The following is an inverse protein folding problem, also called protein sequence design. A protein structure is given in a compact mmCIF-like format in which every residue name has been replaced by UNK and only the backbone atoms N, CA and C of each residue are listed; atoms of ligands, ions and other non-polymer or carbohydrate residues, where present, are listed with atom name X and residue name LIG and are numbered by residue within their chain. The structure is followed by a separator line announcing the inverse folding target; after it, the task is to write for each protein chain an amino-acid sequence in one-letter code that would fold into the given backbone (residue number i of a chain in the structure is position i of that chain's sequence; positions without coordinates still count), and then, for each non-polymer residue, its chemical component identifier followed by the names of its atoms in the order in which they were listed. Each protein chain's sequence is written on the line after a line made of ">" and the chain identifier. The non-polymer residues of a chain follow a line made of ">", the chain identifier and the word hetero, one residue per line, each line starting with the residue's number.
data_IF_954038291147
#
_entry.id   IF_954038291147
#
_cell.length_a   1.000
_cell.length_b   1.000
_cell.length_c   1.000
_cell.angle_alpha   90.00
_cell.angle_beta   90.00
_cell.angle_gamma   90.00
#
_symmetry.space_group_name_H-M   'P 1'
#
loop_
_entity.id
_entity.type
_entity.pdbx_description
1 polymer ?
#
# COMPACT_ATOMS: atom_id res chain seq x y z
N UNK A 1 13.40 26.64 1.60
CA UNK A 1 13.36 25.76 0.58
C UNK A 1 12.12 24.86 1.39
N UNK A 2 11.06 24.76 0.67
CA UNK A 2 9.85 23.29 0.89
C UNK A 2 10.76 21.93 1.62
N UNK A 3 10.56 21.55 2.70
CA UNK A 3 10.85 20.49 2.75
C UNK A 3 9.23 19.27 2.95
N UNK A 4 9.73 18.06 3.19
CA UNK A 4 8.51 17.21 3.15
C UNK A 4 7.44 17.07 4.00
N UNK A 5 7.86 17.72 5.07
CA UNK A 5 6.98 18.53 6.38
C UNK A 5 5.97 19.40 5.76
N UNK A 6 6.02 19.81 5.13
CA UNK A 6 5.66 22.07 4.40
C UNK A 6 4.43 20.81 3.46
N UNK A 7 4.90 19.82 2.64
CA UNK A 7 4.02 19.15 1.64
C UNK A 7 2.82 18.33 2.58
N UNK A 8 3.18 18.25 3.59
CA UNK A 8 1.72 17.25 4.32
C UNK A 8 0.85 18.50 5.23
N UNK A 9 1.24 19.50 5.56
CA UNK A 9 0.73 20.68 6.09
C UNK A 9 -0.03 21.54 4.78
N UNK A 10 0.35 21.16 3.63
CA UNK A 10 -0.44 21.74 2.37
C UNK A 10 -1.59 20.54 1.80
N UNK A 11 -0.98 19.25 1.84
CA UNK A 11 -2.00 18.16 1.63
C UNK A 11 -3.09 18.44 2.53
N UNK A 12 -3.03 18.60 3.93
CA UNK A 12 -4.17 18.66 4.67
C UNK A 12 -5.45 19.66 4.58
N UNK A 13 -4.62 20.93 3.80
CA UNK A 13 -5.41 21.92 3.63
C UNK A 13 -6.32 21.56 2.46
N UNK A 14 -5.63 20.90 1.17
CA UNK A 14 -6.19 20.44 -0.07
C UNK A 14 -7.15 19.54 0.45
N UNK A 15 -6.84 18.16 1.24
CA UNK A 15 -8.26 17.30 1.90
C UNK A 15 -9.20 18.11 2.16
N UNK A 16 -9.11 19.21 3.02
CA UNK A 16 -10.11 19.75 3.88
C UNK A 16 -11.11 20.50 2.89
N UNK A 17 -10.57 21.17 1.88
CA UNK A 17 -10.98 21.67 0.74
C UNK A 17 -12.08 21.50 -0.02
N UNK A 18 -11.62 20.18 -1.06
CA UNK A 18 -11.88 19.52 -1.77
C UNK A 18 -12.07 17.55 -1.56
N UNK A 19 -11.75 17.52 -0.60
CA UNK A 19 -12.08 16.03 -0.72
C UNK A 19 -11.38 14.93 -1.37
N UNK A 20 -10.38 15.10 -1.84
CA UNK A 20 -9.79 14.54 -3.09
C UNK A 20 -9.40 12.72 -3.21
N UNK A 21 -9.44 12.45 -4.25
CA UNK A 21 -9.44 10.77 -4.19
C UNK A 21 -7.60 10.24 -3.40
N UNK A 22 -6.84 11.55 -4.51
CA UNK A 22 -5.73 11.23 -4.15
C UNK A 22 -4.64 12.63 -4.14
N UNK A 23 -3.63 12.77 -3.24
CA UNK A 23 -2.69 13.76 -3.07
C UNK A 23 -0.90 12.81 -4.10
N UNK A 24 -0.53 13.62 -4.99
CA UNK A 24 0.88 12.94 -5.19
C UNK A 24 1.87 13.86 -5.31
N UNK A 25 2.83 13.65 -4.26
CA UNK A 25 4.22 14.47 -4.60
C UNK A 25 5.00 13.93 -5.86
N UNK A 26 5.21 15.29 -6.73
CA UNK A 26 6.61 14.83 -7.50
C UNK A 26 7.02 15.79 -7.62
N UNK A 27 8.26 15.50 -8.63
CA UNK A 27 9.94 16.87 -9.04
C UNK A 27 10.48 16.54 -7.70
N UNK A 28 11.09 17.94 -7.53
CA UNK A 28 12.56 17.68 -6.89
C UNK A 28 12.07 17.30 -4.85
N UNK A 29 11.68 17.68 -4.70
CA UNK A 29 11.25 17.48 -3.13
C UNK A 29 10.46 15.86 -3.12
N UNK A 30 10.23 15.33 -3.92
CA UNK A 30 10.06 13.83 -4.25
C UNK A 30 10.71 13.03 -4.89
N UNK A 31 12.32 13.65 -5.17
CA UNK A 31 13.34 12.60 -5.04
C UNK A 31 14.49 12.83 -4.23
N UNK A 32 14.49 14.38 -3.78
CA UNK A 32 15.70 14.67 -2.98
C UNK A 32 15.41 15.12 -1.75
N UNK A 33 14.13 15.21 -1.09
CA UNK A 33 13.08 15.35 0.47
C UNK A 33 13.51 16.92 0.60
N UNK A 34 14.10 17.89 -0.33
CA UNK A 34 13.51 19.46 -0.14
C UNK A 34 14.12 19.97 -1.52
N UNK A 35 13.62 21.10 -1.95
CA UNK A 35 13.41 21.52 -3.43
C UNK A 35 12.73 22.99 -3.38
N UNK A 36 12.89 23.90 -4.83
CA UNK A 36 12.73 25.36 -4.45
C UNK A 36 11.36 25.45 -5.07
N UNK A 37 10.37 24.28 -5.35
CA UNK A 37 8.97 24.37 -5.74
C UNK A 37 8.34 23.35 -5.22
N UNK A 38 6.80 22.82 -4.84
CA UNK A 38 6.23 21.85 -4.73
C UNK A 38 4.97 21.48 -5.78
N UNK A 39 5.49 20.58 -6.28
CA UNK A 39 5.06 20.12 -7.53
C UNK A 39 3.73 19.22 -7.23
N UNK A 40 2.38 19.10 -7.43
CA UNK A 40 1.14 18.40 -6.16
C UNK A 40 0.44 17.95 -8.22
N UNK A 41 0.32 16.46 -7.90
CA UNK A 41 -0.73 16.11 -8.91
C UNK A 41 -2.08 15.52 -7.92
N UNK A 42 -3.23 16.59 -7.67
CA UNK A 42 -4.51 16.16 -6.67
C UNK A 42 -5.70 15.77 -8.05
N UNK A 43 -5.50 13.82 -7.38
CA UNK A 43 -7.05 13.37 -8.15
C UNK A 43 -8.00 13.63 -7.37
N UNK A 44 -9.08 13.84 -8.27
CA UNK A 44 -10.55 14.18 -7.65
C UNK A 44 -11.75 14.61 -8.67
N UNK A 45 -12.40 15.54 -7.99
CA UNK A 45 -13.45 15.99 -9.02
C UNK A 45 -13.02 17.05 -9.44
N UNK A 46 -12.82 17.47 -10.99
CA UNK A 46 -12.55 18.66 -11.37
C UNK A 46 -13.40 19.99 -11.32
N UNK A 47 -14.91 19.60 -10.58
CA UNK A 47 -15.30 21.19 -9.95
C UNK A 47 -14.72 21.60 -8.67
N UNK A 48 -13.81 20.89 -8.20
CA UNK A 48 -13.05 21.51 -6.91
C UNK A 48 -11.76 22.03 -7.05
N UNK A 49 -11.11 22.47 -8.43
CA UNK A 49 -10.31 22.62 -8.62
C UNK A 49 -9.93 24.05 -8.12
N UNK A 50 -10.98 25.02 -8.10
CA UNK A 50 -10.78 26.00 -7.79
C UNK A 50 -10.99 26.37 -6.08
N UNK A 51 -11.95 25.55 -5.25
CA UNK A 51 -11.47 25.15 -3.97
C UNK A 51 -10.19 24.65 -3.37
N UNK A 52 -9.08 23.98 -4.18
CA UNK A 52 -7.83 23.30 -4.35
C UNK A 52 -7.06 24.76 -3.62
N UNK A 53 -7.33 25.60 -5.41
CA UNK A 53 -6.50 27.13 -5.32
C UNK A 53 -6.83 27.50 -4.48
N UNK A 54 -8.11 27.93 -3.83
CA UNK A 54 -8.10 28.94 -2.80
C UNK A 54 -7.27 28.48 -1.25
N UNK A 55 -7.56 27.11 -0.79
CA UNK A 55 -7.03 26.25 -0.09
C UNK A 55 -5.12 26.81 0.09
N UNK A 56 -5.00 26.95 -1.23
CA UNK A 56 -3.31 26.84 -0.93
C UNK A 56 -3.00 29.13 -0.82
N UNK A 57 -3.68 29.85 -0.93
CA UNK A 57 -3.38 31.27 -1.08
C UNK A 57 -2.72 31.30 0.99
N UNK A 58 -2.57 30.94 1.72
CA UNK A 58 -1.84 30.94 3.01
C UNK A 58 -0.48 30.80 2.64
N UNK A 59 -0.48 29.71 1.58
CA UNK A 59 1.44 29.32 1.71
C UNK A 59 1.57 30.13 0.30
N UNK A 60 1.31 30.60 -0.68
CA UNK A 60 1.96 30.99 -2.07
C UNK A 60 2.84 32.09 -1.06
N UNK A 61 2.74 32.95 -0.02
CA UNK A 61 3.65 33.55 0.29
C UNK A 61 4.87 33.27 0.48
N UNK A 62 4.87 31.45 1.11
CA UNK A 62 6.24 30.98 1.84
C UNK A 62 6.78 30.29 0.44
N UNK A 63 5.97 29.68 -0.50
CA UNK A 63 6.63 28.59 -1.30
C UNK A 63 5.76 28.93 -2.79
N UNK A 64 6.88 28.04 -3.41
CA UNK A 64 6.03 28.32 -5.22
C UNK A 64 5.02 26.94 -5.03
N UNK A 65 4.09 27.03 -6.01
CA UNK A 65 3.32 25.81 -5.37
C UNK A 65 2.21 25.71 -6.92
N UNK A 66 3.10 24.38 -7.50
CA UNK A 66 2.15 23.66 -8.87
C UNK A 66 1.85 22.82 -8.61
N UNK A 67 0.30 22.81 -8.49
CA UNK A 67 -0.98 21.97 -8.78
C UNK A 67 -1.54 21.42 -9.82
N UNK A 68 -1.52 20.41 -10.10
CA UNK A 68 -2.34 19.71 -11.12
C UNK A 68 -3.50 18.92 -11.00
N UNK A 69 -4.45 19.42 -11.50
CA UNK A 69 -5.74 18.26 -10.86
C UNK A 69 -6.23 17.90 -11.92
N UNK A 70 -6.29 16.78 -12.00
CA UNK A 70 -7.02 15.59 -12.76
C UNK A 70 -8.32 14.69 -12.07
N UNK A 71 -8.91 14.20 -13.07
CA UNK A 71 -10.45 13.51 -12.58
C UNK A 71 -9.27 11.93 -12.91
N UNK A 72 -9.98 10.92 -11.91
CA UNK A 72 -9.78 9.45 -12.29
C UNK A 72 -10.06 9.14 -14.08
N UNK A 73 -10.53 9.64 -14.85
CA UNK A 73 -11.29 9.35 -15.90
C UNK A 73 -10.24 9.61 -16.65
N UNK A 74 -9.64 11.09 -16.73
CA UNK A 74 -8.72 12.00 -17.17
C UNK A 74 -7.18 11.23 -17.06
N UNK A 75 -6.83 10.57 -15.95
CA UNK A 75 -5.88 9.85 -15.59
C UNK A 75 -5.52 8.36 -16.49
N UNK A 76 -6.64 7.90 -16.40
CA UNK A 76 -6.72 6.35 -16.84
C UNK A 76 -6.39 6.94 -18.67
N UNK A 77 -7.54 7.85 -19.06
CA UNK A 77 -6.70 8.36 -21.03
C UNK A 77 -5.12 8.85 -20.89
N UNK A 78 -4.69 9.53 -19.90
CA UNK A 78 -3.77 10.08 -19.97
C UNK A 78 -2.60 8.40 -20.14
N UNK A 79 -2.64 7.73 -19.40
CA UNK A 79 -2.29 6.40 -19.43
C UNK A 79 -2.23 5.79 -20.53
N UNK A 80 -3.32 5.33 -20.67
CA UNK A 80 -3.57 4.50 -22.31
C UNK A 80 -3.02 5.18 -23.26
N UNK A 81 -2.58 6.58 -23.20
CA UNK A 81 -1.85 7.02 -24.23
C UNK A 81 -0.39 7.05 -24.15
N UNK A 82 -0.01 6.63 -23.15
CA UNK A 82 1.43 6.73 -22.61
C UNK A 82 2.01 8.02 -22.67
N UNK A 83 1.12 8.39 -21.66
CA UNK A 83 1.93 9.94 -21.53
C UNK A 83 2.95 10.39 -20.96
N UNK A 84 3.99 11.13 -21.58
CA UNK A 84 5.11 11.48 -20.40
C UNK A 84 5.33 11.78 -19.22
N UNK A 85 4.31 12.84 -19.09
CA UNK A 85 3.54 13.32 -17.63
C UNK A 85 3.44 12.03 -16.67
N UNK A 86 2.52 11.09 -17.00
CA UNK A 86 2.72 9.84 -16.35
C UNK A 86 3.75 9.19 -16.04
N UNK A 87 4.82 9.53 -16.98
CA UNK A 87 6.11 8.28 -16.94
C UNK A 87 6.62 9.12 -15.31
N UNK A 88 7.07 10.32 -15.57
CA UNK A 88 7.35 11.20 -15.08
C UNK A 88 6.70 11.04 -13.31
N UNK A 89 5.83 11.06 -13.00
CA UNK A 89 4.79 10.54 -11.52
C UNK A 89 5.17 9.43 -11.40
N UNK A 90 4.87 8.35 -12.47
CA UNK A 90 5.60 7.02 -11.76
C UNK A 90 6.45 7.20 -11.69
N UNK A 91 7.88 7.46 -11.67
CA UNK A 91 9.10 7.50 -11.76
C UNK A 91 9.68 8.43 -10.57
N UNK A 92 8.90 9.24 -9.88
CA UNK A 92 9.78 10.29 -9.28
C UNK A 92 8.14 10.74 -8.23
N UNK A 93 7.10 10.19 -8.20
CA UNK A 93 5.91 10.26 -7.41
C UNK A 93 5.90 9.71 -6.37
N UNK A 94 5.11 10.29 -4.94
CA UNK A 94 5.16 9.72 -3.75
C UNK A 94 4.16 10.11 -3.23
N UNK A 95 3.13 8.86 -3.12
CA UNK A 95 2.10 9.25 -2.37
C UNK A 95 1.98 9.82 -1.59
N UNK A 96 0.92 11.12 -0.90
CA UNK A 96 0.44 11.45 0.25
C UNK A 96 -0.46 12.14 0.66
N UNK A 97 -1.16 11.42 -0.12
CA UNK A 97 -2.86 11.19 0.52
C UNK A 97 -3.50 10.34 -0.10
N UNK A 98 -4.52 9.12 0.34
CA UNK A 98 -5.32 8.78 -0.37
C UNK A 98 -6.42 8.44 0.47
N UNK A 99 -7.65 8.74 -0.51
CA UNK A 99 -9.09 8.29 0.45
C UNK A 99 -9.33 7.27 0.55
N UNK A 100 -9.87 6.35 1.91
CA UNK A 100 -10.10 5.33 2.26
C UNK A 100 -8.92 4.59 1.85
N UNK A 101 -7.82 5.16 2.30
CA UNK A 101 -6.21 4.04 2.25
C UNK A 101 -6.71 2.56 2.87
N UNK A 102 -7.17 2.85 4.24
CA UNK A 102 -7.67 1.78 5.05
C UNK A 102 -8.66 0.91 4.40
N UNK A 103 -9.38 0.96 4.10
CA UNK A 103 -10.64 -0.20 3.36
C UNK A 103 -9.49 -0.75 2.17
N UNK A 104 -8.86 0.40 1.45
CA UNK A 104 -8.25 -0.27 0.00
C UNK A 104 -7.03 -1.78 0.95
N UNK A 105 -6.77 -1.17 1.66
CA UNK A 105 -5.91 -2.33 2.52
C UNK A 105 -6.44 -3.17 2.34
N UNK A 106 -7.47 -3.04 3.75
CA UNK A 106 -8.29 -4.47 4.33
C UNK A 106 -9.02 -5.29 2.43
N UNK A 107 -9.90 -4.09 2.01
CA UNK A 107 -10.23 -5.10 0.34
C UNK A 107 -8.75 -5.73 0.19
N UNK A 108 -8.22 -5.26 -0.21
CA UNK A 108 -6.71 -5.67 -1.13
C UNK A 108 -6.44 -7.56 -0.52
N UNK A 109 -6.24 -7.27 1.50
CA UNK A 109 -6.14 -8.90 1.44
C UNK A 109 -7.08 -9.69 1.37
N UNK A 110 -8.48 -9.10 1.55
CA UNK A 110 -9.67 -10.08 1.58
C UNK A 110 -9.61 -10.32 -0.46
N UNK A 111 -9.29 -10.02 -0.72
CA UNK A 111 -9.26 -10.26 -2.52
C UNK A 111 -7.67 -11.22 -2.49
N UNK A 112 -6.36 -10.74 -1.67
CA UNK A 112 -5.76 -12.05 -2.33
C UNK A 112 -5.91 -13.50 -0.88
N UNK A 113 -7.07 -13.20 -0.04
CA UNK A 113 -7.00 -14.39 0.71
C UNK A 113 -8.49 -15.31 -0.43
N UNK A 114 -9.69 -14.53 -1.20
CA UNK A 114 -9.88 -15.36 -2.17
C UNK A 114 -9.36 -15.86 -3.36
N UNK A 115 -8.25 -15.60 -3.90
CA UNK A 115 -7.33 -15.59 -4.82
C UNK A 115 -6.40 -16.54 -4.23
N UNK A 116 -5.96 -16.84 -3.21
CA UNK A 116 -5.66 -18.06 -2.42
C UNK A 116 -6.72 -19.37 -2.74
N UNK A 117 -7.72 -19.01 -2.18
CA UNK A 117 -8.51 -20.16 -2.19
C UNK A 117 -8.97 -20.69 -3.56
N UNK A 118 -8.81 -19.57 -4.81
CA UNK A 118 -9.60 -20.05 -6.35
C UNK A 118 -7.92 -20.53 -6.94
N UNK A 119 -6.72 -20.35 -6.36
CA UNK A 119 -5.73 -21.27 -6.96
C UNK A 119 -5.24 -22.57 -6.31
N UNK A 120 -5.73 -22.55 -5.25
CA UNK A 120 -5.79 -23.69 -4.24
C UNK A 120 -6.46 -24.82 -5.08
N UNK A 121 -8.12 -24.23 -5.23
CA UNK A 121 -9.11 -25.22 -5.94
C UNK A 121 -8.27 -25.92 -7.66
N UNK A 122 -8.10 -24.93 -8.23
CA UNK A 122 -7.30 -25.11 -9.44
C UNK A 122 -5.89 -25.34 -9.83
N UNK A 123 -5.20 -26.36 -8.82
CA UNK A 123 -4.17 -27.03 -8.46
C UNK A 123 -2.90 -26.07 -8.28
N UNK A 124 -2.94 -24.69 -8.56
CA UNK A 124 -1.77 -23.90 -8.66
C UNK A 124 -1.28 -23.54 -7.53
N UNK A 125 -0.55 -24.73 -6.45
CA UNK A 125 -0.62 -24.78 -5.17
C UNK A 125 1.05 -23.65 -4.64
N UNK A 126 1.94 -23.38 -5.23
CA UNK A 126 2.77 -22.51 -5.22
C UNK A 126 1.81 -20.79 -4.86
N UNK A 127 1.77 -20.64 -6.40
CA UNK A 127 0.16 -19.58 -6.28
C UNK A 127 -0.57 -19.25 -4.93
N UNK A 128 -1.39 -20.33 -4.47
CA UNK A 128 -1.83 -20.40 -3.25
C UNK A 128 -1.16 -20.04 -2.31
N UNK A 129 -0.07 -20.68 -2.05
CA UNK A 129 0.47 -20.40 -0.67
C UNK A 129 1.27 -19.26 -1.31
N UNK A 130 1.82 -18.70 -1.89
CA UNK A 130 2.20 -17.00 -1.88
C UNK A 130 0.44 -15.73 -1.57
N UNK A 131 0.06 -16.23 -3.00
CA UNK A 131 -1.38 -15.30 -2.14
C UNK A 131 -1.87 -15.55 -0.74
N UNK A 132 -1.93 -16.48 -0.31
CA UNK A 132 -2.48 -16.08 1.24
C UNK A 132 -0.93 -15.84 2.36
N UNK A 133 -0.03 -16.08 2.30
CA UNK A 133 1.26 -14.94 2.74
C UNK A 133 0.61 -13.51 3.00
N UNK A 134 0.72 -12.96 1.14
CA UNK A 134 0.09 -11.80 1.06
C UNK A 134 -0.93 -11.19 1.49
N UNK A 135 -2.29 -12.38 1.73
CA UNK A 135 -3.13 -11.76 2.66
C UNK A 135 -2.86 -11.30 3.72
N UNK A 136 -2.33 -12.23 4.56
CA UNK A 136 -1.59 -12.03 5.78
C UNK A 136 -0.68 -11.09 5.97
N UNK A 137 -0.09 -10.77 5.24
CA UNK A 137 0.91 -9.63 5.50
C UNK A 137 -0.05 -8.36 5.34
N UNK A 138 -0.84 -8.10 4.21
CA UNK A 138 -1.68 -6.58 4.02
C UNK A 138 -2.48 -6.85 5.47
N UNK A 139 -3.07 -7.96 5.38
CA UNK A 139 -4.11 -8.03 6.44
C UNK A 139 -3.32 -6.98 8.25
N UNK A 140 -2.19 -8.24 8.44
CA UNK A 140 -1.96 -7.24 9.54
C UNK A 140 -0.94 -5.83 9.14
N UNK A 141 -0.38 -5.59 8.43
CA UNK A 141 -0.79 -3.74 7.85
C UNK A 141 -1.87 -2.92 7.81
N UNK A 142 -2.95 -4.02 7.61
CA UNK A 142 -3.88 -3.12 7.70
C UNK A 142 -4.53 -2.61 8.97
N UNK A 143 -4.11 -3.09 10.07
CA UNK A 143 -4.36 -3.58 11.51
C UNK A 143 -3.85 -2.61 11.91
N UNK A 144 -2.15 -2.51 11.78
CA UNK A 144 -1.31 -1.76 12.36
C UNK A 144 -1.57 0.04 11.74
N UNK A 145 -1.93 0.06 10.75
CA UNK A 145 -2.06 1.45 10.25
C UNK A 145 -3.74 2.09 10.66
N UNK A 146 -3.90 1.31 10.76
CA UNK A 146 -5.85 1.16 11.56
C UNK A 146 -5.15 1.79 13.60
N UNK A 147 -3.69 1.58 13.87
CA UNK A 147 -3.51 1.74 14.89
C UNK A 147 -2.66 3.08 15.18
N UNK A 148 -2.04 3.70 13.96
CA UNK A 148 -1.32 4.66 14.02
C UNK A 148 0.00 4.45 13.53
N UNK A 149 0.00 3.17 12.96
CA UNK A 149 1.65 2.73 12.79
C UNK A 149 2.11 3.58 11.18
N UNK A 150 2.91 3.71 11.48
CA UNK A 150 3.89 4.22 9.86
C UNK A 150 4.14 3.06 9.34
N UNK A 151 3.68 2.99 7.84
CA UNK A 151 4.21 1.98 7.33
C UNK A 151 5.75 1.15 6.75
N UNK A 152 6.13 0.51 7.22
CA UNK A 152 7.71 0.02 7.40
C UNK A 152 7.66 -0.86 6.01
N UNK A 153 8.40 -0.82 5.36
CA UNK A 153 9.05 -1.88 3.71
C UNK A 153 9.36 -3.04 4.40
N UNK A 154 8.64 -3.92 4.88
CA UNK A 154 9.03 -5.15 4.86
C UNK A 154 7.61 -6.30 4.40
N UNK A 155 8.36 -7.46 4.51
CA UNK A 155 7.47 -8.97 4.48
C UNK A 155 7.04 -9.59 5.28
N UNK A 156 8.19 -9.90 6.28
CA UNK A 156 8.27 -10.34 6.92
C UNK A 156 7.41 -10.68 8.38
N UNK A 157 6.67 -11.48 8.43
CA UNK A 157 5.35 -11.74 8.65
C UNK A 157 6.51 -11.81 10.66
N UNK A 158 6.87 -12.02 11.03
CA UNK A 158 7.63 -12.12 12.61
C UNK A 158 7.20 -10.75 12.58
N UNK A 159 8.21 -10.10 11.99
CA UNK A 159 8.65 -8.89 12.41
C UNK A 159 7.02 -7.51 12.45
N UNK A 160 5.95 -8.16 11.80
CA UNK A 160 5.03 -7.45 11.45
C UNK A 160 4.03 -8.09 12.48
N UNK A 161 3.81 -8.96 13.39
CA UNK A 161 4.00 -9.34 14.96
C UNK A 161 4.42 -8.85 15.76
N UNK A 162 5.59 -8.72 15.64
CA UNK A 162 6.55 -7.83 16.88
C UNK A 162 5.86 -6.58 16.99
N UNK A 163 5.68 -5.89 15.63
CA UNK A 163 4.92 -4.51 16.02
C UNK A 163 3.56 -4.56 16.56
N UNK A 164 2.80 -5.62 15.95
CA UNK A 164 1.78 -5.09 16.58
C UNK A 164 1.39 -5.72 18.23
N UNK A 165 2.79 -6.67 18.60
CA UNK A 165 2.61 -6.47 20.23
C UNK A 165 3.07 -5.14 20.52
N UNK A 166 4.16 -4.15 19.78
CA UNK A 166 4.08 -2.91 20.84
C UNK A 166 3.07 -1.71 20.25
N UNK A 167 2.07 -2.34 19.71
CA UNK A 167 1.04 -1.45 19.34
C UNK A 167 -0.33 -1.92 20.46
N UNK A 168 -0.13 -3.06 21.47
CA UNK A 168 -0.96 -3.40 22.33
C UNK A 168 -1.78 -4.93 21.40
N UNK A 169 -1.66 -4.85 20.08
CA UNK A 169 -2.20 -5.96 19.34
C UNK A 169 -1.97 -7.63 19.75
N UNK A 170 -2.80 -7.90 20.21
CA UNK A 170 -2.37 -9.55 20.53
C UNK A 170 -3.05 -10.50 19.62
N UNK A 171 -2.18 -11.00 18.62
CA UNK A 171 -2.51 -11.92 17.19
C UNK A 171 -2.22 -13.48 17.85
N UNK A 172 -2.67 -14.58 18.36
CA UNK A 172 -2.15 -15.89 18.31
C UNK A 172 -1.63 -16.78 17.02
N UNK A 173 -0.45 -16.73 16.76
CA UNK A 173 -0.05 -17.54 16.02
C UNK A 173 1.35 -18.64 16.55
N UNK A 174 1.34 -19.82 16.36
CA UNK A 174 2.97 -20.13 17.06
C UNK A 174 3.71 -20.03 16.10
N UNK A 175 5.14 -20.24 16.51
CA UNK A 175 6.17 -20.17 15.56
C UNK A 175 6.81 -21.06 14.64
N UNK A 176 5.91 -22.17 14.55
CA UNK A 176 5.91 -23.08 13.22
C UNK A 176 5.24 -22.22 12.29
N UNK A 177 4.11 -21.64 12.61
CA UNK A 177 3.29 -20.98 11.61
C UNK A 177 3.90 -20.29 11.11
N UNK A 178 4.18 -19.11 11.70
CA UNK A 178 5.32 -17.81 11.60
C UNK A 178 6.70 -18.43 10.24
N UNK A 179 7.34 -19.47 10.87
CA UNK A 179 8.60 -19.28 9.66
C UNK A 179 7.93 -20.31 8.55
N UNK A 180 7.16 -21.40 8.61
CA UNK A 180 6.14 -21.74 7.45
C UNK A 180 6.14 -20.51 6.56
N UNK A 181 5.25 -19.45 7.12
CA UNK A 181 4.62 -18.18 6.43
C UNK A 181 5.45 -17.41 5.96
N UNK A 182 6.68 -17.26 6.71
CA UNK A 182 7.74 -16.51 6.07
C UNK A 182 9.01 -17.00 4.96
N UNK A 183 8.75 -18.35 5.19
CA UNK A 183 9.31 -19.25 4.41
C UNK A 183 8.74 -19.64 2.57
N UNK A 184 7.41 -19.04 2.79
CA UNK A 184 6.91 -18.86 1.21
C UNK A 184 7.23 -17.90 0.72
N UNK A 185 7.43 -16.55 1.10
CA UNK A 185 8.43 -15.16 0.49
C UNK A 185 9.68 -15.88 -0.09
N UNK A 186 10.24 -16.49 0.60
CA UNK A 186 11.69 -16.77 0.00
C UNK A 186 11.81 -17.88 -0.92
N UNK A 187 10.52 -18.26 -1.38
CA UNK A 187 10.53 -19.39 -2.61
C UNK A 187 10.50 -18.58 -3.57
N UNK A 188 10.49 -17.54 -4.22
CA UNK A 188 9.98 -16.82 -5.32
C UNK A 188 10.37 -17.40 -6.61
N UNK A 189 11.59 -17.74 -6.45
CA UNK A 189 12.65 -17.59 -8.18
C UNK A 189 13.09 -19.17 -8.48
N UNK A 190 12.71 -19.25 -9.27
CA UNK A 190 13.24 -20.99 -9.62
C UNK A 190 14.57 -21.18 -9.08
N UNK A 191 15.77 -20.37 -8.63
CA UNK A 191 16.52 -20.69 -8.24
C UNK A 191 16.30 -21.07 -6.75
N UNK A 192 15.46 -20.34 -5.75
CA UNK A 192 14.95 -20.97 -4.66
C UNK A 192 14.05 -21.78 -4.46
N UNK A 193 13.63 -22.20 -5.65
CA UNK A 193 12.64 -23.56 -6.02
C UNK A 193 13.74 -24.84 -5.48
N UNK A 194 13.43 -25.10 -3.91
CA UNK A 194 14.15 -25.98 -3.11
C UNK A 194 14.22 -25.77 -1.91
N UNK A 195 14.20 -24.60 -1.66
CA UNK A 195 14.64 -23.67 -0.20
C UNK A 195 13.23 -23.94 0.59
N UNK A 196 12.25 -24.09 0.50
CA UNK A 196 10.95 -25.06 1.45
C UNK A 196 11.90 -26.36 1.78
N UNK A 197 12.24 -26.98 2.80
CA UNK A 197 13.02 -28.27 2.50
C UNK A 197 12.81 -29.30 2.25
N UNK A 198 11.32 -29.39 1.44
CA UNK A 198 10.96 -30.45 0.55
C UNK A 198 11.07 -30.21 -1.04
N UNK A 199 10.73 -28.85 -2.00
CA UNK A 199 10.80 -28.78 -2.87
C UNK A 199 9.83 -28.02 -3.82
N UNK A 200 9.12 -27.95 -4.69
CA UNK A 200 7.60 -27.18 -4.90
C UNK A 200 6.42 -27.54 -3.68
N UNK A 201 6.18 -26.01 -3.41
CA UNK A 201 4.73 -26.24 -2.29
C UNK A 201 3.43 -27.51 -2.94
N UNK A 202 3.04 -28.22 -2.19
CA UNK A 202 2.21 -29.55 -2.27
C UNK A 202 0.72 -28.95 -2.03
N UNK A 203 -0.12 -29.42 -2.18
CA UNK A 203 -1.42 -29.56 -1.60
C UNK A 203 -1.54 -29.01 -0.05
N UNK A 204 -0.94 -29.66 0.32
CA UNK A 204 -1.11 -30.15 1.75
C UNK A 204 -0.03 -28.67 2.51
N UNK A 205 0.51 -28.05 1.65
CA UNK A 205 1.04 -27.00 1.87
C UNK A 205 0.57 -25.68 1.94
N UNK A 206 -0.45 -25.56 0.69
CA UNK A 206 -0.99 -24.29 0.47
C UNK A 206 -2.48 -24.82 0.91
N UNK A 207 -3.19 -25.79 1.48
CA UNK A 207 -3.98 -26.55 2.46
C UNK A 207 -3.60 -25.56 3.54
N UNK A 208 -2.08 -25.79 4.53
CA UNK A 208 -1.78 -25.33 5.69
C UNK A 208 -1.57 -23.26 5.47
N UNK A 209 -1.46 -22.94 4.37
CA UNK A 209 -1.15 -22.06 4.23
C UNK A 209 -2.34 -21.40 4.80
N UNK A 210 -3.27 -21.62 3.67
CA UNK A 210 -4.49 -20.69 3.55
C UNK A 210 -5.01 -20.65 5.07
N UNK A 211 -5.23 -22.08 5.47
CA UNK A 211 -5.67 -22.14 7.21
C UNK A 211 -4.71 -21.27 8.69
N UNK A 212 -3.19 -20.87 7.91
CA UNK A 212 -2.96 -19.82 8.58
C UNK A 212 -3.66 -18.56 8.18
N UNK A 213 -3.62 -18.07 7.06
CA UNK A 213 -4.03 -16.92 6.50
C UNK A 213 -5.43 -16.87 6.99
N UNK A 214 -6.21 -17.72 6.98
CA UNK A 214 -7.89 -17.95 7.63
C UNK A 214 -8.30 -17.31 9.43
N UNK A 215 -7.48 -18.19 9.90
CA UNK A 215 -7.17 -17.36 11.51
C UNK A 215 -6.61 -16.20 11.88
N UNK A 216 -5.56 -15.67 11.24
CA UNK A 216 -5.91 -13.98 11.12
C UNK A 216 -6.81 -13.66 11.11
N UNK A 217 -7.28 -13.54 9.83
CA UNK A 217 -8.51 -12.94 9.54
C UNK A 217 -9.33 -13.12 10.22
N UNK A 218 -9.96 -14.39 10.67
CA UNK A 218 -11.11 -14.67 12.18
C UNK A 218 -10.84 -14.07 13.49
N UNK A 219 -9.41 -13.66 13.69
CA UNK A 219 -8.53 -13.15 14.64
C UNK A 219 -8.99 -11.56 14.87
N UNK A 220 -8.65 -10.58 13.77
CA UNK A 220 -8.91 -9.42 13.52
C UNK A 220 -10.38 -9.32 13.10
N UNK A 221 -11.62 -9.91 12.40
CA UNK A 221 -12.87 -9.15 12.58
C UNK A 221 -13.50 -9.55 13.66
N UNK A 222 -13.14 -9.82 14.73
CA UNK A 222 -13.96 -10.15 16.33
C UNK A 222 -13.48 -8.81 16.71
#
# INVERSE_FOLDING_TARGET
>A
MPVIKDVYEIAESIKKAASPDAIVLFGSIARDGRGDDIDLLVVGRKKKKQDIIKSLYPFYRQFSIDVLTVSKSELRRLYSKGSPFLRKIQREGRLIYMKNALSEWKKSAEEDLSQAEYLMEGGFYKGACFSAQQAMEKILKWLLLRHGWELEKTHNIRRLLSICEQYDIKIKLNDEYIDFMDSIYLGRYPAEEGLLPVGAPTKRDAKKALRIAKKIFEQINR
#
